data_IF_391661388589
#
_entry.id   IF_391661388589
#
_cell.length_a   1.000
_cell.length_b   1.000
_cell.length_c   1.000
_cell.angle_alpha   90.00
_cell.angle_beta   90.00
_cell.angle_gamma   90.00
#
_symmetry.space_group_name_H-M   'P 1'
#
loop_
_entity.id
_entity.type
_entity.pdbx_description
1 polymer ?
#
# COMPACT_ATOMS: atom_id res chain seq x y z
N UNK A 1 2.98 34.85 7.27
CA UNK A 1 2.77 35.06 9.14
C UNK A 1 3.88 34.75 9.62
N UNK A 2 4.29 33.66 9.63
CA UNK A 2 5.33 32.78 10.56
C UNK A 2 6.89 33.35 10.69
N UNK A 3 7.07 33.43 9.16
CA UNK A 3 8.24 34.19 8.81
C UNK A 3 8.47 35.71 8.66
N UNK A 4 7.12 36.33 10.11
CA UNK A 4 7.79 37.90 9.89
C UNK A 4 6.86 38.78 8.35
N UNK A 5 6.25 37.91 7.61
CA UNK A 5 5.67 38.71 6.15
C UNK A 5 4.56 39.51 7.12
N UNK A 6 4.39 40.68 6.23
CA UNK A 6 3.75 42.07 6.68
C UNK A 6 4.17 42.72 7.56
N UNK A 7 5.35 42.55 8.40
CA UNK A 7 6.06 43.34 9.34
C UNK A 7 7.79 43.35 8.23
N UNK A 8 8.40 42.63 7.96
CA UNK A 8 9.24 42.70 6.84
C UNK A 8 9.25 41.72 5.90
N UNK A 9 9.75 42.58 4.28
CA UNK A 9 10.03 42.09 3.33
C UNK A 9 10.65 40.18 2.95
N UNK A 10 9.95 39.59 3.16
CA UNK A 10 10.85 38.23 3.22
C UNK A 10 10.86 37.77 1.61
N UNK A 11 12.95 37.77 1.12
CA UNK A 11 13.53 37.38 0.69
C UNK A 11 13.40 36.14 -0.01
N UNK A 12 11.65 35.05 -0.21
CA UNK A 12 11.61 33.95 -0.88
C UNK A 12 10.79 34.00 -1.95
N UNK A 13 10.73 33.93 -3.06
CA UNK A 13 9.76 33.61 -3.41
C UNK A 13 9.31 32.46 -3.61
N UNK A 14 7.73 31.93 -4.36
CA UNK A 14 6.78 30.97 -4.11
C UNK A 14 7.50 29.67 -4.39
N UNK A 15 8.79 29.72 -5.52
CA UNK A 15 9.21 28.44 -5.53
C UNK A 15 10.08 27.80 -4.50
N UNK A 16 10.62 28.78 -3.82
CA UNK A 16 11.36 27.85 -2.73
C UNK A 16 10.19 27.44 -1.76
N UNK A 17 8.95 28.01 -1.75
CA UNK A 17 8.26 27.51 -0.13
C UNK A 17 7.63 26.05 -1.18
N UNK A 18 7.56 25.98 -2.57
CA UNK A 18 7.17 24.45 -2.93
C UNK A 18 8.41 23.84 -2.98
N UNK A 19 9.52 24.51 -3.00
CA UNK A 19 10.48 23.00 -2.80
C UNK A 19 10.60 22.93 -1.12
N UNK A 20 10.37 23.79 -0.48
CA UNK A 20 10.60 23.88 1.11
C UNK A 20 9.33 22.49 1.52
N UNK A 21 8.20 22.60 0.86
CA UNK A 21 7.22 21.61 1.21
C UNK A 21 7.19 20.24 0.40
N UNK A 22 7.66 20.31 -0.91
CA UNK A 22 8.40 18.60 -1.05
C UNK A 22 9.43 18.12 -0.21
N UNK A 23 10.26 18.79 0.04
CA UNK A 23 11.28 18.71 0.76
C UNK A 23 10.87 17.82 2.23
N UNK A 24 9.75 18.71 2.74
CA UNK A 24 8.98 18.31 4.16
C UNK A 24 8.41 17.06 4.06
N UNK A 25 7.62 16.73 2.29
CA UNK A 25 6.73 15.38 2.32
C UNK A 25 8.04 14.67 2.28
N UNK A 26 9.00 14.46 0.98
CA UNK A 26 9.85 13.00 0.80
C UNK A 26 10.52 13.32 2.48
N UNK A 27 11.00 13.92 3.35
CA UNK A 27 11.24 13.84 4.61
C UNK A 27 10.12 12.75 5.51
N UNK A 28 9.21 13.42 5.59
CA UNK A 28 8.12 12.65 6.04
C UNK A 28 7.68 10.98 5.95
N UNK A 29 7.48 10.86 4.17
CA UNK A 29 7.57 9.95 3.43
C UNK A 29 8.86 8.77 4.07
N UNK A 30 9.94 9.10 4.04
CA UNK A 30 11.03 8.57 4.47
C UNK A 30 11.07 7.98 5.75
N UNK A 31 10.79 8.76 6.79
CA UNK A 31 10.86 8.50 7.82
C UNK A 31 9.49 7.86 9.25
N UNK A 32 8.44 7.98 8.53
CA UNK A 32 7.10 7.53 9.22
C UNK A 32 6.00 6.68 8.09
N UNK A 33 6.33 5.51 9.07
CA UNK A 33 5.15 4.50 8.87
C UNK A 33 3.65 4.77 8.33
N UNK A 34 3.50 6.26 9.12
CA UNK A 34 2.06 6.94 8.66
C UNK A 34 1.92 7.26 7.00
N UNK A 35 2.60 7.10 6.23
CA UNK A 35 2.95 7.62 5.00
C UNK A 35 2.29 6.46 4.15
N UNK A 36 2.12 5.12 4.56
CA UNK A 36 2.40 4.11 3.49
C UNK A 36 1.02 3.39 4.49
N UNK A 37 0.37 2.51 3.46
CA UNK A 37 -1.25 2.47 3.77
C UNK A 37 -1.21 0.91 2.81
N UNK A 38 -1.64 -0.30 3.82
CA UNK A 38 -2.25 -1.34 2.83
C UNK A 38 -3.02 -1.37 2.06
N UNK A 39 -3.75 -1.80 0.52
CA UNK A 39 -4.11 -1.86 -0.04
C UNK A 39 -4.50 -2.84 -0.92
N UNK A 40 -5.54 -3.18 -1.05
CA UNK A 40 -5.61 -4.34 -2.09
C UNK A 40 -6.46 -3.75 -3.30
N UNK A 41 -5.63 -4.54 -4.30
CA UNK A 41 -5.85 -3.83 -6.24
C UNK A 41 -5.84 -5.04 -6.82
N UNK A 42 -7.11 -5.01 -7.42
CA UNK A 42 -7.46 -6.05 -8.47
C UNK A 42 -6.34 -5.86 -9.66
N UNK A 43 -5.61 -6.88 -10.01
CA UNK A 43 -4.93 -7.43 -11.44
C UNK A 43 -5.46 -8.13 -12.46
N UNK A 44 -6.26 -7.99 -13.31
CA UNK A 44 -6.00 -9.00 -14.82
C UNK A 44 -5.35 -9.67 -15.51
N UNK A 45 -5.20 -10.73 -15.55
CA UNK A 45 -4.07 -11.30 -15.88
C UNK A 45 -4.52 -11.49 -17.64
N UNK A 46 -2.93 -11.50 -17.90
CA UNK A 46 -3.73 -12.14 -19.80
C UNK A 46 -2.91 -13.10 -19.86
N UNK A 47 -3.60 -14.15 -20.62
CA UNK A 47 -2.85 -15.41 -20.97
C UNK A 47 -1.15 -14.99 -21.69
N UNK A 48 0.05 -15.97 -21.70
CA UNK A 48 1.01 -15.51 -21.78
C UNK A 48 1.91 -14.75 -21.31
N UNK A 49 1.50 -13.48 -20.73
CA UNK A 49 1.98 -12.58 -19.81
C UNK A 49 2.35 -12.46 -18.68
N UNK A 50 3.38 -12.39 -18.34
CA UNK A 50 3.99 -12.61 -17.30
C UNK A 50 4.59 -11.50 -16.60
N UNK A 51 4.95 -10.74 -16.75
CA UNK A 51 5.35 -9.22 -16.83
C UNK A 51 4.14 -8.35 -16.31
N UNK A 52 4.17 -7.34 -15.44
CA UNK A 52 2.97 -6.26 -15.21
C UNK A 52 4.18 -5.19 -14.87
N UNK A 53 3.62 -3.88 -15.32
CA UNK A 53 3.72 -2.42 -14.91
C UNK A 53 2.94 -1.79 -14.11
N UNK A 54 3.38 -1.75 -12.66
CA UNK A 54 2.44 -1.25 -11.76
C UNK A 54 2.71 0.36 -12.03
N UNK A 55 1.74 0.91 -10.62
CA UNK A 55 1.75 2.28 -10.82
C UNK A 55 2.89 2.45 -9.75
N UNK A 56 3.78 3.83 -9.94
CA UNK A 56 4.73 4.23 -9.28
C UNK A 56 4.47 4.62 -7.63
N UNK A 57 3.10 4.97 -7.22
CA UNK A 57 2.77 4.81 -5.67
C UNK A 57 2.79 3.67 -5.33
N UNK A 58 3.16 2.31 -5.85
CA UNK A 58 3.27 1.54 -5.18
C UNK A 58 4.68 0.85 -4.08
N UNK A 59 5.02 1.27 -3.49
CA UNK A 59 6.18 0.42 -2.68
C UNK A 59 6.63 -0.87 -2.70
N UNK A 60 5.43 -1.92 -2.60
CA UNK A 60 6.12 -3.01 -2.22
C UNK A 60 4.32 -4.46 -2.91
N UNK A 61 4.58 -5.32 -3.19
CA UNK A 61 3.41 -6.23 -3.31
C UNK A 61 3.77 -7.43 -2.32
N UNK A 62 3.15 -8.03 -1.27
CA UNK A 62 2.77 -8.21 -0.25
C UNK A 62 3.26 -9.97 -0.57
N UNK A 63 1.52 -10.09 -1.31
CA UNK A 63 1.19 -11.31 -1.57
C UNK A 63 0.02 -11.34 -3.08
N UNK A 64 -0.31 -12.11 -3.65
CA UNK A 64 -1.00 -12.25 -4.81
C UNK A 64 -1.98 -13.27 -4.32
N UNK A 65 -3.43 -12.98 -4.39
CA UNK A 65 -4.49 -14.08 -4.36
C UNK A 65 -5.01 -14.81 -5.37
N UNK A 66 -5.37 -15.66 -5.74
CA UNK A 66 -6.09 -16.25 -6.39
C UNK A 66 -7.81 -16.47 -6.04
N UNK A 67 -8.38 -16.64 -7.05
CA UNK A 67 -9.82 -16.95 -6.62
C UNK A 67 -9.81 -18.38 -6.00
N UNK A 68 -10.45 -18.29 -5.07
CA UNK A 68 -10.63 -19.63 -4.31
C UNK A 68 -11.41 -20.76 -5.15
N UNK A 69 -10.62 -22.46 -5.27
CA UNK A 69 -11.25 -22.80 -6.43
C UNK A 69 -12.34 -24.01 -5.48
N UNK A 70 -12.88 -23.30 -3.75
CA UNK A 70 -13.82 -24.40 -3.36
C UNK A 70 -15.24 -23.50 -3.14
N UNK A 71 -15.03 -22.78 -3.89
CA UNK A 71 -16.95 -21.48 -3.88
C UNK A 71 -17.48 -21.90 -4.95
N UNK A 72 -17.69 -23.01 -5.36
CA UNK A 72 -18.61 -23.46 -6.42
C UNK A 72 -20.03 -23.69 -5.79
N UNK A 73 -20.64 -22.33 -6.24
CA UNK A 73 -22.02 -22.02 -5.62
C UNK A 73 -22.22 -21.86 -7.23
N UNK A 74 -23.26 -22.91 -7.63
CA UNK A 74 -24.17 -22.83 -9.34
C UNK A 74 -23.81 -21.84 -10.23
N UNK A 75 -23.11 -22.31 -10.93
CA UNK A 75 -22.87 -21.31 -12.83
C UNK A 75 -21.52 -20.57 -12.93
N UNK A 76 -20.63 -21.82 -13.62
CA UNK A 76 -20.28 -21.95 -14.46
C UNK A 76 -18.37 -21.15 -14.25
N UNK A 77 -18.68 -20.31 -13.19
CA UNK A 77 -17.47 -19.32 -13.10
C UNK A 77 -16.44 -19.60 -12.21
N UNK A 78 -15.40 -20.12 -11.74
CA UNK A 78 -14.67 -20.22 -10.61
C UNK A 78 -14.87 -18.90 -9.64
N UNK A 79 -14.65 -19.47 -8.08
CA UNK A 79 -15.21 -19.38 -7.18
C UNK A 79 -15.58 -17.47 -7.42
N UNK A 80 -16.70 -16.86 -6.06
CA UNK A 80 -16.57 -15.54 -6.08
C UNK A 80 -15.63 -14.48 -5.00
N UNK A 81 -14.84 -15.99 -3.96
CA UNK A 81 -13.94 -14.57 -2.96
C UNK A 81 -12.96 -15.39 -3.31
N UNK A 82 -11.83 -14.48 -2.98
CA UNK A 82 -10.02 -14.61 -2.68
C UNK A 82 -10.60 -15.45 -1.81
N UNK A 83 -9.32 -15.69 -1.74
CA UNK A 83 -8.26 -16.81 -0.53
C UNK A 83 -8.03 -16.05 1.28
N UNK A 84 -8.13 -14.78 1.37
CA UNK A 84 -8.11 -14.36 2.69
C UNK A 84 -9.62 -13.08 2.68
N UNK A 85 -10.69 -13.76 2.09
CA UNK A 85 -12.08 -13.47 2.50
C UNK A 85 -12.96 -14.80 2.86
N UNK A 86 -12.23 -15.55 2.14
CA UNK A 86 -13.26 -16.93 2.13
C UNK A 86 -12.76 -17.65 3.09
N UNK A 87 -10.89 -17.97 3.58
CA UNK A 87 -10.34 -17.93 5.15
C UNK A 87 -11.42 -17.43 6.18
N UNK A 88 -11.23 -15.92 6.06
CA UNK A 88 -12.74 -14.93 7.11
C UNK A 88 -13.92 -15.63 7.37
N UNK A 89 -14.32 -15.31 6.14
CA UNK A 89 -15.82 -16.01 6.21
C UNK A 89 -16.03 -17.75 6.67
N UNK A 90 -15.53 -18.61 6.12
CA UNK A 90 -15.03 -19.86 6.82
C UNK A 90 -14.63 -19.70 7.91
N UNK A 91 -14.44 -19.01 8.64
CA UNK A 91 -13.66 -18.44 10.36
C UNK A 91 -14.85 -18.29 11.29
N UNK A 92 -15.57 -17.33 10.64
CA UNK A 92 -16.63 -16.56 11.05
C UNK A 92 -18.22 -17.87 11.35
N UNK A 93 -18.12 -18.09 10.12
CA UNK A 93 -19.21 -19.75 10.11
C UNK A 93 -19.01 -20.83 11.35
N UNK A 94 -17.53 -21.28 11.27
CA UNK A 94 -17.00 -21.63 12.07
C UNK A 94 -17.18 -21.74 13.42
N UNK A 95 -16.64 -20.52 13.94
CA UNK A 95 -16.67 -19.60 15.18
C UNK A 95 -18.51 -19.29 15.51
N UNK A 96 -19.41 -18.87 14.71
CA UNK A 96 -20.12 -19.08 14.51
C UNK A 96 -21.21 -20.50 15.12
N UNK A 97 -20.85 -20.97 14.88
CA UNK A 97 -21.41 -22.79 15.42
C UNK A 97 -20.80 -23.15 16.22
N UNK A 98 -20.41 -22.23 16.75
CA UNK A 98 -19.40 -23.20 17.40
C UNK A 98 -19.86 -23.78 18.65
N UNK A 99 -20.54 -24.46 18.75
CA UNK A 99 -20.78 -26.02 20.30
C UNK A 99 -19.51 -26.45 20.14
N UNK A 100 -19.02 -26.66 19.08
CA UNK A 100 -18.12 -27.82 18.55
C UNK A 100 -16.47 -27.12 18.45
N UNK A 101 -16.09 -25.98 18.80
CA UNK A 101 -14.79 -25.59 18.25
C UNK A 101 -14.13 -24.24 19.07
N UNK A 102 -13.10 -25.02 20.10
CA UNK A 102 -11.73 -23.97 20.46
C UNK A 102 -11.21 -23.45 19.63
N UNK A 103 -10.62 -22.36 19.91
CA UNK A 103 -9.26 -21.46 19.40
C UNK A 103 -8.23 -22.67 18.67
N UNK A 104 -8.48 -24.09 19.46
CA UNK A 104 -7.45 -25.14 19.10
C UNK A 104 -7.62 -25.56 17.22
N UNK A 105 -9.26 -25.70 17.57
CA UNK A 105 -9.55 -26.16 15.99
C UNK A 105 -9.68 -25.16 14.99
N UNK A 106 -9.94 -23.73 15.57
CA UNK A 106 -9.82 -22.58 14.49
C UNK A 106 -8.15 -22.98 13.93
N UNK A 107 -7.41 -23.30 14.43
CA UNK A 107 -5.53 -22.74 14.55
C UNK A 107 -5.33 -24.06 13.32
N UNK A 108 -5.91 -25.28 14.31
CA UNK A 108 -5.72 -26.66 13.21
C UNK A 108 -6.56 -26.32 11.14
N UNK A 109 -7.76 -25.87 11.37
CA UNK A 109 -8.30 -25.65 10.50
C UNK A 109 -7.73 -24.79 9.18
N UNK A 110 -7.02 -23.39 10.17
CA UNK A 110 -6.71 -22.58 9.20
C UNK A 110 -5.22 -22.97 8.76
N UNK A 111 -4.27 -23.86 9.58
CA UNK A 111 -2.84 -24.43 9.02
C UNK A 111 -3.30 -25.37 7.98
N UNK A 112 -4.35 -26.25 8.21
CA UNK A 112 -4.72 -27.11 6.85
C UNK A 112 -5.01 -26.36 5.90
N UNK A 113 -6.02 -24.92 5.94
CA UNK A 113 -6.34 -24.68 4.56
C UNK A 113 -4.99 -23.78 3.92
N UNK A 114 -4.08 -23.40 4.81
CA UNK A 114 -2.93 -22.90 4.01
C UNK A 114 -1.89 -23.74 3.13
N UNK A 115 -1.83 -24.78 4.22
CA UNK A 115 -1.23 -26.37 3.34
C UNK A 115 -1.31 -26.55 2.08
N UNK A 116 -3.33 -26.70 2.07
CA UNK A 116 -3.99 -26.82 0.80
C UNK A 116 -3.90 -26.11 -0.15
N UNK A 117 -3.68 -24.70 0.43
CA UNK A 117 -3.86 -23.41 -0.53
C UNK A 117 -2.30 -23.44 -1.15
N UNK A 118 -1.08 -23.85 -0.54
CA UNK A 118 0.02 -24.13 -1.29
C UNK A 118 0.26 -25.56 -1.73
N UNK A 119 -0.55 -26.56 -1.62
CA UNK A 119 -0.33 -27.57 -2.35
C UNK A 119 -1.42 -27.45 -3.73
N UNK A 120 -2.70 -26.63 -3.88
CA UNK A 120 -3.09 -26.66 -5.02
C UNK A 120 -2.87 -25.65 -5.30
N UNK A 121 -1.58 -24.58 -5.33
CA UNK A 121 -1.27 -23.38 -6.43
C UNK A 121 -2.26 -22.43 -6.02
N UNK A 122 -3.03 -21.74 -4.80
CA UNK A 122 -4.05 -20.79 -4.81
C UNK A 122 -2.83 -19.46 -4.30
N UNK A 123 -1.46 -19.90 -4.48
CA UNK A 123 -0.62 -18.68 -4.02
C UNK A 123 -0.25 -18.90 -5.24
N UNK A 124 0.44 -17.54 -6.00
CA UNK A 124 1.23 -17.33 -6.93
C UNK A 124 2.26 -16.49 -6.48
N UNK A 125 3.35 -17.47 -6.83
CA UNK A 125 4.69 -16.94 -6.60
C UNK A 125 5.07 -15.86 -7.90
N UNK A 126 5.33 -14.72 -7.10
CA UNK A 126 6.09 -13.77 -8.46
C UNK A 126 7.27 -12.50 -7.75
N UNK A 127 7.91 -12.43 -8.41
CA UNK A 127 9.05 -11.24 -8.37
C UNK A 127 8.80 -10.15 -8.64
N UNK A 128 9.01 -9.37 -7.40
CA UNK A 128 8.69 -7.62 -7.47
C UNK A 128 10.19 -7.07 -7.58
N UNK A 129 9.94 -5.78 -8.45
CA UNK A 129 11.12 -4.78 -8.48
C UNK A 129 10.67 -3.18 -8.09
N UNK A 130 11.14 -2.94 -7.19
CA UNK A 130 10.40 -1.70 -6.57
C UNK A 130 11.76 -0.74 -7.11
N UNK A 131 12.39 -0.78 -7.64
CA UNK A 131 13.15 0.03 -8.61
C UNK A 131 12.17 0.42 -9.85
N UNK A 132 11.98 -0.59 -10.89
CA UNK A 132 11.32 -0.88 -11.85
C UNK A 132 10.02 -0.81 -12.26
N UNK A 133 8.99 -1.03 -10.95
CA UNK A 133 8.01 -1.08 -10.60
C UNK A 133 7.56 -2.62 -11.72
N UNK A 134 8.08 -3.47 -11.30
CA UNK A 134 7.86 -4.46 -11.93
C UNK A 134 7.35 -5.59 -11.30
N UNK A 135 6.04 -6.12 -11.83
CA UNK A 135 5.66 -7.27 -11.04
C UNK A 135 5.73 -8.66 -12.02
N UNK A 136 6.74 -9.65 -12.02
CA UNK A 136 6.82 -10.47 -12.73
C UNK A 136 6.33 -11.87 -11.83
N UNK A 137 5.11 -12.37 -12.54
CA UNK A 137 4.85 -13.48 -12.09
C UNK A 137 5.24 -15.27 -12.71
N UNK A 138 5.44 -15.86 -11.86
CA UNK A 138 6.32 -17.29 -12.00
C UNK A 138 5.13 -18.12 -12.51
N UNK A 139 4.23 -18.21 -12.48
CA UNK A 139 3.27 -19.38 -12.54
C UNK A 139 2.51 -18.58 -14.60
N UNK A 140 2.34 -19.66 -15.07
CA UNK A 140 1.63 -19.10 -16.46
C UNK A 140 0.07 -18.87 -15.97
N UNK A 141 0.26 -17.12 -16.31
CA UNK A 141 -1.69 -17.18 -16.19
C UNK A 141 -2.50 -17.25 -16.91
N UNK A 142 -3.66 -18.02 -16.71
CA UNK A 142 -5.05 -18.04 -17.22
C UNK A 142 -5.77 -17.19 -18.11
N UNK A 143 -6.52 -17.31 -19.21
CA UNK A 143 -7.05 -16.25 -19.81
C UNK A 143 -8.13 -16.06 -18.67
N UNK A 144 -8.39 -14.72 -18.93
CA UNK A 144 -9.36 -14.01 -17.66
C UNK A 144 -9.36 -14.05 -16.10
N UNK A 145 -8.16 -14.66 -16.34
CA UNK A 145 -7.56 -14.78 -14.58
C UNK A 145 -7.98 -13.59 -14.04
N UNK A 146 -8.35 -12.97 -12.77
CA UNK A 146 -8.43 -12.08 -12.19
C UNK A 146 -7.44 -12.25 -10.73
N UNK A 147 -6.45 -11.52 -9.98
CA UNK A 147 -6.05 -11.82 -9.52
C UNK A 147 -5.84 -10.79 -8.32
N UNK A 148 -6.12 -11.27 -6.88
CA UNK A 148 -6.31 -9.83 -5.98
C UNK A 148 -4.43 -9.58 -5.18
N UNK A 149 -3.63 -8.32 -5.35
CA UNK A 149 -2.65 -8.49 -4.75
C UNK A 149 -3.03 -7.58 -3.24
N UNK A 150 -2.31 -8.00 -2.32
CA UNK A 150 -2.31 -7.09 -1.36
C UNK A 150 -0.72 -5.89 -1.45
N UNK A 151 -1.06 -4.87 -0.91
CA UNK A 151 0.12 -4.00 -1.74
C UNK A 151 0.29 -2.80 -0.39
N UNK A 152 1.80 -2.66 -0.43
CA UNK A 152 2.12 -1.35 0.33
C UNK A 152 2.33 0.42 -0.76
N UNK A 153 1.45 0.93 -0.62
CA UNK A 153 1.26 2.02 -1.35
C UNK A 153 1.25 2.99 -0.38
N UNK A 154 1.92 4.81 -1.13
CA UNK A 154 2.61 5.55 -0.72
C UNK A 154 0.52 6.49 0.00
N UNK A 155 0.41 6.60 0.68
CA UNK A 155 -0.88 7.74 0.67
C UNK A 155 -0.82 8.75 0.13
N UNK A 156 -2.08 9.06 -0.70
CA UNK A 156 -1.75 10.76 -1.43
C UNK A 156 -1.63 11.88 -0.97
N UNK A 157 -0.90 12.89 -1.25
CA UNK A 157 -0.80 14.40 -0.66
C UNK A 157 -1.61 14.77 -0.14
N UNK A 158 -2.96 14.82 -0.64
CA UNK A 158 -4.37 14.92 -0.21
C UNK A 158 -4.56 14.15 1.28
N UNK A 159 -4.56 13.17 1.23
CA UNK A 159 -4.86 12.22 2.35
C UNK A 159 -3.81 12.82 3.75
N UNK A 160 -2.67 12.57 3.41
CA UNK A 160 -1.39 13.58 4.37
C UNK A 160 -1.69 14.72 5.04
N UNK A 161 -2.29 16.25 4.22
CA UNK A 161 -2.35 17.23 4.46
C UNK A 161 -3.94 17.29 5.29
N UNK A 162 -4.57 16.23 5.13
CA UNK A 162 -5.88 16.25 6.33
C UNK A 162 -6.22 15.30 7.37
N UNK A 163 -4.79 14.59 7.83
CA UNK A 163 -4.32 14.05 8.95
C UNK A 163 -3.83 15.57 9.45
N UNK A 164 -4.50 15.49 10.51
CA UNK A 164 -4.11 16.52 11.73
C UNK A 164 -2.73 16.45 12.01
N UNK A 165 -1.85 15.70 12.69
CA UNK A 165 -0.76 15.18 13.34
C UNK A 165 0.31 15.50 11.97
N UNK A 166 0.28 14.84 11.08
CA UNK A 166 1.05 15.04 10.10
C UNK A 166 1.24 16.64 9.15
N UNK A 167 -0.04 17.17 9.02
CA UNK A 167 -0.46 18.46 8.29
C UNK A 167 0.39 19.85 9.57
N UNK A 168 0.61 19.30 10.70
CA UNK A 168 1.66 19.85 11.59
C UNK A 168 2.94 19.62 11.82
N UNK A 169 3.14 18.52 11.86
CA UNK A 169 4.41 18.15 11.40
C UNK A 169 5.24 18.78 9.99
N UNK A 170 4.47 18.53 8.96
CA UNK A 170 4.54 19.33 7.43
C UNK A 170 5.16 20.67 8.08
N UNK A 171 4.37 21.38 8.68
CA UNK A 171 4.09 22.91 8.42
C UNK A 171 5.50 23.00 9.35
N UNK A 172 5.80 22.56 10.29
CA UNK A 172 6.55 23.66 11.20
C UNK A 172 8.34 22.72 10.49
N UNK A 173 8.18 21.56 9.54
CA UNK A 173 9.62 21.12 9.19
C UNK A 173 9.58 22.51 7.61
N UNK A 174 8.63 22.13 7.27
CA UNK A 174 8.47 23.68 5.82
C UNK A 174 8.94 25.13 6.44
N UNK A 175 8.22 25.64 7.67
CA UNK A 175 8.77 26.32 8.21
C UNK A 175 10.44 26.28 8.82
N UNK A 176 10.69 25.49 9.30
CA UNK A 176 12.10 25.27 9.44
C UNK A 176 13.09 25.43 8.61
N UNK A 177 12.41 25.14 7.46
CA UNK A 177 13.70 25.21 6.20
C UNK A 177 13.73 25.95 5.52
N UNK A 178 12.66 26.74 5.39
CA UNK A 178 12.42 28.45 5.47
C UNK A 178 13.14 28.74 6.02
N UNK A 179 13.23 29.28 7.42
CA UNK A 179 14.38 29.65 7.84
C UNK A 179 15.27 29.64 7.61
N UNK A 180 15.77 28.06 7.18
CA UNK A 180 16.79 27.80 6.96
C UNK A 180 17.62 28.33 5.84
N UNK A 181 16.91 28.47 4.90
CA UNK A 181 17.29 29.15 3.43
C UNK A 181 17.46 30.37 3.81
N UNK A 182 16.69 31.25 4.56
CA UNK A 182 16.58 32.63 4.63
C UNK A 182 18.09 32.73 5.18
N UNK A 183 18.66 32.21 6.19
CA UNK A 183 19.83 31.93 7.22
C UNK A 183 21.03 31.72 6.14
N UNK A 184 21.21 31.16 5.23
CA UNK A 184 22.17 31.05 4.37
C UNK A 184 21.73 31.79 2.96
N UNK A 185 21.27 32.78 2.30
CA UNK A 185 21.20 33.68 1.97
C UNK A 185 21.73 34.97 2.49
N UNK A 186 20.90 34.64 3.92
CA UNK A 186 21.71 36.18 4.50
C UNK A 186 23.13 36.15 4.59
N UNK A 187 24.00 35.08 4.85
CA UNK A 187 25.29 34.74 5.23
C UNK A 187 25.89 34.81 4.12
N UNK A 188 25.60 35.14 2.99
CA UNK A 188 26.24 34.64 2.15
C UNK A 188 26.61 36.68 1.69
N UNK A 189 25.87 37.56 2.46
CA UNK A 189 25.70 38.89 1.89
C UNK A 189 26.35 39.91 3.49
N UNK A 190 26.89 39.00 4.31
CA UNK A 190 27.86 39.78 5.28
C UNK A 190 28.90 38.93 5.70
#
# INVERSE_FOLDING_TARGET
NSLGGGLVDVELDPSHYETAIKDALDRFRQRSDNSVEESYIFLPLVKDQNDYTLADEIIEVRQIFRRSIGSRSGGGDGGTLFEPFNLAYTNTYLLASSNMGGVATYNLFSQFQELVGRMFGSFIEFKWNTTTKKLTILQRPRQGEEVLMMVYMYRPDSQLFKDYLVKKWIKDYTLAKCKYMLGEARSKFN
#
